data_IF_573858208761
#
_entry.id   IF_573858208761
#
_cell.length_a   1.000
_cell.length_b   1.000
_cell.length_c   1.000
_cell.angle_alpha   90.00
_cell.angle_beta   90.00
_cell.angle_gamma   90.00
#
_symmetry.space_group_name_H-M   'P 1'
#
loop_
_entity.id
_entity.type
_entity.pdbx_description
1 polymer ?
#
# COMPACT_ATOMS: atom_id res chain seq x y z
N UNK A 1 -4.84 -10.19 7.27
CA UNK A 1 -5.04 -9.36 6.19
C UNK A 1 -6.95 -9.47 5.09
N UNK A 2 -7.00 -10.87 4.99
CA UNK A 2 -8.47 -10.62 4.20
C UNK A 2 -9.62 -10.01 5.50
N UNK A 3 -9.26 -10.53 6.77
CA UNK A 3 -10.60 -10.14 8.00
C UNK A 3 -10.61 -8.87 8.16
N UNK A 4 -9.47 -8.16 8.63
CA UNK A 4 -8.99 -6.37 8.27
C UNK A 4 -10.04 -5.50 7.49
N UNK A 5 -9.37 -5.91 5.96
CA UNK A 5 -10.20 -5.34 4.57
C UNK A 5 -11.41 -5.61 5.11
N UNK A 6 -11.96 -7.04 5.38
CA UNK A 6 -13.65 -7.54 5.59
C UNK A 6 -14.58 -6.37 6.40
N UNK A 7 -13.56 -5.89 7.42
CA UNK A 7 -14.04 -4.97 8.88
C UNK A 7 -14.00 -3.47 7.93
N UNK A 8 -13.22 -3.13 6.93
CA UNK A 8 -13.37 -1.81 6.39
C UNK A 8 -14.55 -2.23 4.96
N UNK A 9 -15.43 -2.90 5.14
CA UNK A 9 -16.22 -3.02 4.01
C UNK A 9 -15.43 -3.26 2.44
N UNK A 10 -14.47 -4.19 2.39
CA UNK A 10 -13.95 -4.14 1.55
C UNK A 10 -13.66 -5.46 0.73
N UNK A 11 -14.33 -6.23 0.00
CA UNK A 11 -14.61 -7.42 -0.59
C UNK A 11 -13.22 -7.88 -1.53
N UNK A 12 -12.10 -8.51 -1.60
CA UNK A 12 -11.57 -8.72 -2.70
C UNK A 12 -11.53 -10.57 -2.71
N UNK A 13 -11.71 -10.97 -4.08
CA UNK A 13 -11.48 -12.30 -4.20
C UNK A 13 -10.06 -12.54 -4.28
N UNK A 14 -9.03 -11.49 -4.55
CA UNK A 14 -7.63 -11.68 -4.51
C UNK A 14 -7.32 -9.91 -4.20
N UNK A 15 -6.81 -9.60 -3.00
CA UNK A 15 -5.64 -8.55 -2.53
C UNK A 15 -5.03 -8.31 -3.35
N UNK A 16 -5.22 -7.00 -4.24
CA UNK A 16 -4.21 -6.44 -4.91
C UNK A 16 -2.98 -5.55 -4.12
N UNK A 17 -1.78 -6.08 -4.38
CA UNK A 17 -0.80 -6.02 -3.86
C UNK A 17 0.06 -5.05 -4.50
N UNK A 18 0.56 -3.71 -4.19
CA UNK A 18 1.36 -2.87 -5.56
C UNK A 18 2.62 -2.89 -5.03
N UNK A 19 3.87 -3.19 -5.66
CA UNK A 19 5.58 -2.93 -5.22
C UNK A 19 5.88 -2.53 -7.09
N UNK A 20 6.89 -1.33 -6.21
CA UNK A 20 8.13 -1.13 -7.02
C UNK A 20 9.38 -1.76 -7.36
N UNK A 21 9.42 -2.64 -6.50
CA UNK A 21 10.43 -3.42 -6.46
C UNK A 21 10.47 -4.80 -7.16
N UNK A 22 10.71 -4.45 -8.46
CA UNK A 22 10.45 -5.64 -9.26
C UNK A 22 11.22 -7.19 -9.14
N UNK A 23 12.93 -6.67 -8.10
CA UNK A 23 13.21 -8.21 -7.49
C UNK A 23 12.52 -8.39 -6.87
N UNK A 24 11.82 -7.74 -5.87
CA UNK A 24 11.00 -8.25 -5.24
C UNK A 24 9.92 -8.98 -5.85
N UNK A 25 8.98 -8.48 -6.19
CA UNK A 25 7.97 -9.44 -7.00
C UNK A 25 8.51 -10.64 -7.50
N UNK A 26 9.70 -10.43 -8.41
CA UNK A 26 10.39 -11.68 -9.00
C UNK A 26 10.58 -13.23 -7.69
N UNK A 27 10.66 -12.19 -6.28
CA UNK A 27 11.44 -13.62 -5.55
C UNK A 27 10.07 -14.22 -4.76
N UNK A 28 9.01 -13.19 -4.89
CA UNK A 28 7.29 -14.07 -4.50
C UNK A 28 6.87 -14.79 -5.38
N UNK A 29 7.20 -14.40 -6.39
CA UNK A 29 7.03 -15.47 -7.77
C UNK A 29 8.01 -16.36 -8.11
N UNK A 30 9.18 -16.47 -7.77
CA UNK A 30 10.05 -17.85 -8.34
C UNK A 30 10.59 -18.38 -7.02
N UNK A 31 11.32 -19.60 -6.92
CA UNK A 31 11.69 -20.12 -6.78
C UNK A 31 13.61 -19.93 -6.05
N UNK A 32 13.80 -18.45 -5.98
CA UNK A 32 15.08 -17.94 -6.16
C UNK A 32 15.59 -17.84 -5.11
N UNK A 33 16.03 -18.60 -4.16
CA UNK A 33 16.81 -18.51 -3.05
C UNK A 33 17.81 -17.11 -3.02
N UNK A 34 18.18 -16.05 -2.63
CA UNK A 34 19.04 -15.26 -2.25
C UNK A 34 19.46 -15.06 -0.82
N UNK A 35 20.61 -14.99 -0.39
CA UNK A 35 20.96 -14.45 1.36
C UNK A 35 20.40 -13.17 1.76
N UNK A 36 19.08 -12.87 2.37
CA UNK A 36 19.17 -11.26 2.77
C UNK A 36 19.22 -11.02 4.08
N UNK A 37 18.21 -9.87 4.53
CA UNK A 37 18.52 -9.55 5.90
C UNK A 37 17.07 -10.36 6.32
N UNK A 38 17.17 -11.30 7.83
CA UNK A 38 16.58 -11.84 8.13
C UNK A 38 14.80 -11.34 8.41
N UNK A 39 15.00 -9.75 8.40
CA UNK A 39 13.37 -9.24 8.24
C UNK A 39 12.82 -9.24 6.71
N UNK A 40 13.18 -9.43 5.63
CA UNK A 40 13.27 -9.59 4.72
C UNK A 40 12.88 -11.19 4.12
N UNK A 41 13.48 -11.46 4.75
CA UNK A 41 13.00 -13.29 4.06
C UNK A 41 11.99 -13.29 5.39
N UNK A 42 11.63 -13.41 6.41
CA UNK A 42 9.92 -13.69 6.90
C UNK A 42 9.19 -13.00 6.20
N UNK A 43 9.36 -11.55 5.30
CA UNK A 43 8.14 -10.60 5.23
C UNK A 43 7.87 -11.49 3.13
N UNK A 44 9.11 -11.95 2.88
CA UNK A 44 9.30 -12.32 1.59
C UNK A 44 8.05 -13.48 1.89
N UNK A 45 8.68 -14.44 2.66
CA UNK A 45 8.33 -16.23 3.10
C UNK A 45 6.52 -15.88 3.12
N UNK A 46 6.09 -14.65 3.94
CA UNK A 46 4.74 -14.88 3.94
C UNK A 46 3.92 -14.09 3.17
N UNK A 47 4.42 -13.68 2.11
CA UNK A 47 3.71 -13.17 1.22
C UNK A 47 3.67 -13.69 0.32
N UNK A 48 4.82 -14.91 0.07
CA UNK A 48 4.92 -15.91 -1.06
C UNK A 48 4.05 -16.78 -0.73
N UNK A 49 3.90 -16.95 0.20
CA UNK A 49 2.74 -17.83 1.02
C UNK A 49 1.42 -17.47 0.60
N UNK A 50 1.13 -16.57 0.95
CA UNK A 50 -0.15 -15.24 0.37
C UNK A 50 -0.41 -15.62 -1.25
N UNK A 51 0.42 -15.35 -1.73
CA UNK A 51 0.33 -15.50 -3.16
C UNK A 51 0.09 -16.96 -3.62
N UNK A 52 0.71 -17.83 -3.27
CA UNK A 52 0.93 -19.11 -3.44
C UNK A 52 -0.46 -20.08 -2.99
N UNK A 53 -1.30 -19.07 -2.11
CA UNK A 53 -2.68 -19.97 -1.41
C UNK A 53 -3.63 -18.82 -2.32
N UNK A 54 -3.30 -17.87 -3.16
CA UNK A 54 -4.48 -17.14 -4.20
C UNK A 54 -5.04 -16.11 -3.22
N UNK A 55 -4.50 -15.84 -2.00
CA UNK A 55 -5.22 -14.73 -1.08
C UNK A 55 -4.63 -13.08 -1.53
N UNK A 56 -3.12 -13.21 -2.31
CA UNK A 56 -2.58 -11.97 -2.43
C UNK A 56 -2.33 -11.81 -4.39
N UNK A 57 -2.65 -11.11 -5.19
CA UNK A 57 -1.93 -10.53 -6.06
C UNK A 57 -1.32 -9.58 -6.47
N UNK A 58 -0.26 -9.64 -6.79
CA UNK A 58 1.48 -9.12 -7.01
C UNK A 58 1.02 -8.42 -8.31
N UNK A 59 1.53 -6.69 -7.77
CA UNK A 59 1.34 -5.45 -9.34
C UNK A 59 2.28 -4.79 -9.20
N UNK A 60 3.12 -4.61 -10.16
CA UNK A 60 4.10 -3.73 -10.79
C UNK A 60 3.85 -2.10 -10.68
N UNK A 61 3.97 -1.33 -9.65
CA UNK A 61 3.57 0.10 -9.78
C UNK A 61 5.34 0.75 -10.07
N UNK A 62 5.02 2.12 -10.61
CA UNK A 62 6.54 2.96 -11.14
C UNK A 62 6.92 2.94 -9.79
N UNK A 63 7.97 3.46 -9.11
CA UNK A 63 8.52 3.89 -8.53
C UNK A 63 7.84 5.35 -8.07
N UNK A 64 8.09 6.07 -8.92
CA UNK A 64 7.00 7.74 -8.88
C UNK A 64 5.85 7.88 -8.50
N UNK A 65 4.74 6.71 -8.75
CA UNK A 65 3.79 6.77 -8.18
C UNK A 65 3.20 5.37 -7.06
N UNK A 66 4.91 4.92 -6.46
CA UNK A 66 4.19 4.40 -4.65
C UNK A 66 3.84 5.13 -3.64
N UNK A 67 2.54 5.31 -3.85
CA UNK A 67 1.72 5.84 -2.63
C UNK A 67 2.32 5.52 -1.63
N UNK A 68 2.33 4.28 -1.22
CA UNK A 68 2.96 3.91 0.19
C UNK A 68 4.36 4.72 0.67
N UNK A 69 5.07 4.93 0.39
CA UNK A 69 6.05 6.02 0.19
C UNK A 69 6.19 6.96 1.03
N UNK A 70 4.66 8.21 0.89
CA UNK A 70 4.23 8.51 1.70
C UNK A 70 3.99 8.51 3.42
N UNK A 71 4.25 7.07 3.89
CA UNK A 71 4.28 6.59 5.38
C UNK A 71 5.36 6.22 5.81
N UNK A 72 6.50 5.58 4.92
CA UNK A 72 7.38 4.48 4.88
C UNK A 72 8.72 5.51 4.58
N UNK A 73 8.91 6.89 3.53
CA UNK A 73 9.64 7.24 2.99
C UNK A 73 10.02 8.74 3.60
N UNK A 74 11.14 9.47 3.85
CA UNK A 74 11.43 11.01 3.98
C UNK A 74 11.55 11.38 2.85
N UNK A 75 10.70 11.91 2.33
CA UNK A 75 10.87 12.46 0.73
C UNK A 75 10.73 14.26 0.72
N UNK A 76 11.18 14.32 -0.32
CA UNK A 76 11.50 15.56 -0.35
C UNK A 76 10.17 16.77 -1.09
N UNK A 77 9.96 17.92 -0.55
CA UNK A 77 8.50 18.49 -0.35
C UNK A 77 8.16 18.18 -1.86
N UNK A 78 8.72 18.58 -2.74
CA UNK A 78 8.21 18.23 -4.20
C UNK A 78 7.24 17.10 -4.91
N UNK A 79 8.36 15.93 -3.91
CA UNK A 79 8.01 14.48 -4.37
C UNK A 79 6.49 14.06 -2.89
N UNK A 80 6.67 14.99 -2.23
CA UNK A 80 5.58 14.21 -1.05
C UNK A 80 3.68 15.19 -1.77
N UNK A 81 4.62 16.65 -2.12
CA UNK A 81 3.48 17.17 -2.46
C UNK A 81 2.71 16.74 -4.08
N UNK A 82 3.46 16.13 -5.01
CA UNK A 82 2.97 15.24 -5.85
C UNK A 82 2.17 13.97 -5.30
N UNK A 83 2.79 13.27 -4.81
CA UNK A 83 1.90 11.87 -4.08
C UNK A 83 0.87 12.21 -3.06
N UNK A 84 0.41 13.50 -2.57
CA UNK A 84 -0.47 14.32 -1.79
C UNK A 84 -2.01 14.00 -2.56
N UNK A 85 -1.17 15.32 -3.81
CA UNK A 85 -2.60 15.16 -4.35
C UNK A 85 -2.85 13.93 -5.32
N UNK A 86 -1.99 12.97 -5.76
CA UNK A 86 -2.55 11.45 -6.11
C UNK A 86 -3.75 10.56 -4.88
N UNK A 87 -3.91 11.04 -3.80
CA UNK A 87 -4.05 10.81 -2.68
C UNK A 87 -5.65 11.27 -2.30
N UNK A 88 -5.56 12.43 -2.96
CA UNK A 88 -6.91 13.61 -2.79
C UNK A 88 -6.90 14.30 -1.45
N UNK A 89 -5.95 14.30 -0.78
CA UNK A 89 -5.62 14.63 0.72
C UNK A 89 -5.79 16.44 -0.01
N UNK A 90 -6.15 16.82 0.79
CA UNK A 90 -6.47 18.48 1.34
C UNK A 90 -6.54 18.79 1.97
N UNK A 91 -5.86 20.14 2.48
CA UNK A 91 -5.61 20.86 3.62
C UNK A 91 -7.10 21.28 3.62
N UNK A 92 -7.63 21.21 4.77
CA UNK A 92 -9.04 21.75 5.57
C UNK A 92 -8.30 22.92 5.96
N UNK A 93 -9.38 24.35 6.48
CA UNK A 93 -9.50 24.95 7.19
C UNK A 93 -9.90 24.57 8.74
N UNK A 94 -9.64 25.17 9.64
CA UNK A 94 -10.94 25.07 10.76
C UNK A 94 -12.30 25.18 10.54
N UNK A 95 -12.58 26.32 9.87
CA UNK A 95 -13.97 26.64 9.62
C UNK A 95 -14.59 25.45 8.48
N UNK A 96 -13.60 25.10 7.51
CA UNK A 96 -14.38 23.68 6.81
C UNK A 96 -14.57 22.77 7.23
N UNK A 97 -13.70 22.20 7.89
CA UNK A 97 -14.16 20.88 9.03
C UNK A 97 -15.51 21.10 10.49
N UNK A 98 -15.74 22.03 10.62
CA UNK A 98 -17.03 22.34 11.39
C UNK A 98 -18.28 22.27 10.62
N UNK A 99 -18.16 23.22 9.56
CA UNK A 99 -19.49 23.28 8.59
C UNK A 99 -19.26 21.57 8.00
N UNK A 100 -18.56 20.90 7.85
CA UNK A 100 -18.76 19.00 7.23
C UNK A 100 -19.14 18.48 8.56
N UNK A 101 -18.60 18.57 9.74
CA UNK A 101 -19.68 17.73 10.84
C UNK A 101 -20.82 18.13 11.20
N UNK A 102 -21.22 19.14 10.87
CA UNK A 102 -22.60 19.56 11.09
C UNK A 102 -23.76 19.08 9.86
N UNK A 103 -23.05 18.66 8.52
CA UNK A 103 -23.84 18.91 7.55
C UNK A 103 -24.52 16.96 7.77
N UNK A 104 -23.84 16.37 8.75
CA UNK A 104 -23.84 14.66 8.64
C UNK A 104 -24.94 14.41 9.49
N UNK A 105 -26.00 15.31 10.19
CA UNK A 105 -26.76 14.92 10.99
C UNK A 105 -28.15 15.29 10.99
N UNK A 106 -28.47 15.84 9.28
CA UNK A 106 -29.88 16.11 8.58
C UNK A 106 -30.03 14.84 8.00
#
# INVERSE_FOLDING_TARGET
>A
MRSQLTDYGLEFNKIPLYCDNKSVIALCCNNVQHSQSKQIDIIHHFIKEQVENGVVELYFVRTEYQLADIFTKPLARERLEFLIKKIRMQSMSPETLEKLADEEEE
#
